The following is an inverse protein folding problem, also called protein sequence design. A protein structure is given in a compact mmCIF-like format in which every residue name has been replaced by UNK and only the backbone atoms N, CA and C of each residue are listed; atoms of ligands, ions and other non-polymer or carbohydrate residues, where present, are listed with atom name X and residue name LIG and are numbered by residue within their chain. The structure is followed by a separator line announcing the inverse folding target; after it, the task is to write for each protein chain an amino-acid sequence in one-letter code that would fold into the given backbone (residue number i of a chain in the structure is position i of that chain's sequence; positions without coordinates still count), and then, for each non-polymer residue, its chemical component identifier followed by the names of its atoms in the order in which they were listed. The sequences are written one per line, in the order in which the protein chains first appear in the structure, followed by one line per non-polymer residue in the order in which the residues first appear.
data_IF_769838486501
#
_entry.id   IF_769838486501
#
_cell.length_a   1.000
_cell.length_b   1.000
_cell.length_c   1.000
_cell.angle_alpha   90.00
_cell.angle_beta   90.00
_cell.angle_gamma   90.00
#
_symmetry.space_group_name_H-M   'P 1'
#
loop_
_entity.id
_entity.type
_entity.pdbx_description
1 polymer ?
#
# COMPACT_ATOMS: atom_id res chain seq x y z
N UNK A 1 -18.98 20.20 3.39
CA UNK A 1 -17.54 20.43 2.69
C UNK A 1 -17.96 19.49 1.47
N UNK A 2 -17.93 20.15 -0.09
CA UNK A 2 -18.35 20.04 -1.45
C UNK A 2 -17.34 18.67 -1.69
N UNK A 3 -17.81 17.44 -1.62
CA UNK A 3 -16.93 16.01 -1.88
C UNK A 3 -16.72 15.99 -3.18
N UNK A 4 -17.25 16.78 -3.93
CA UNK A 4 -16.42 17.27 -5.53
C UNK A 4 -15.40 17.59 -5.34
N UNK A 5 -15.43 18.91 -4.91
CA UNK A 5 -13.76 19.36 -4.02
C UNK A 5 -12.60 18.42 -4.00
N UNK A 6 -12.86 17.41 -2.65
CA UNK A 6 -11.98 16.35 -2.66
C UNK A 6 -11.67 15.80 -4.09
N UNK A 7 -12.44 15.09 -4.49
CA UNK A 7 -12.21 14.39 -5.77
C UNK A 7 -11.81 14.94 -6.76
N UNK A 8 -12.35 15.92 -6.97
CA UNK A 8 -10.93 17.20 -7.92
C UNK A 8 -9.76 17.29 -7.52
N UNK A 9 -9.38 17.25 -6.26
CA UNK A 9 -8.20 17.71 -5.44
C UNK A 9 -7.27 16.21 -6.09
N UNK A 10 -7.75 15.25 -5.57
CA UNK A 10 -7.17 13.91 -5.22
C UNK A 10 -6.92 13.81 -6.95
N UNK A 11 -7.89 13.63 -8.00
CA UNK A 11 -7.79 13.71 -9.48
C UNK A 11 -6.82 13.63 -10.06
N UNK A 12 -6.78 15.65 -9.70
CA UNK A 12 -6.00 16.45 -10.28
C UNK A 12 -4.45 16.14 -9.87
N UNK A 13 -4.20 16.22 -8.10
CA UNK A 13 -2.85 15.70 -7.73
C UNK A 13 -2.12 14.46 -8.22
N UNK A 14 -3.14 13.76 -8.54
CA UNK A 14 -2.98 11.85 -9.10
C UNK A 14 -2.26 12.49 -9.82
N UNK A 15 -2.57 12.92 -10.71
CA UNK A 15 -2.52 12.75 -11.85
C UNK A 15 -1.25 13.78 -12.68
N UNK A 16 -1.27 14.94 -12.42
CA UNK A 16 0.05 15.79 -12.18
C UNK A 16 1.46 14.96 -12.08
N UNK A 17 1.09 14.24 -10.39
CA UNK A 17 2.11 14.23 -9.93
C UNK A 17 2.55 12.97 -10.22
N UNK A 18 1.65 12.48 -10.86
CA UNK A 18 1.98 10.92 -11.65
C UNK A 18 2.38 11.16 -12.74
N UNK A 19 2.51 11.85 -13.58
CA UNK A 19 3.02 12.57 -14.92
C UNK A 19 4.12 12.99 -14.74
N UNK A 20 4.42 14.10 -13.83
CA UNK A 20 5.86 14.35 -12.98
C UNK A 20 6.63 13.31 -12.75
N UNK A 21 6.14 12.38 -11.86
CA UNK A 21 7.26 11.55 -11.50
C UNK A 21 7.81 10.36 -13.09
N UNK A 22 6.68 9.97 -13.89
CA UNK A 22 7.01 9.35 -14.74
C UNK A 22 7.92 10.09 -15.58
N UNK A 23 7.84 11.37 -15.40
CA UNK A 23 9.16 12.07 -16.42
C UNK A 23 10.16 12.43 -15.49
N UNK A 24 10.35 12.47 -14.56
CA UNK A 24 11.22 12.17 -13.45
C UNK A 24 12.44 10.94 -13.90
N UNK A 25 11.91 10.31 -13.78
CA UNK A 25 12.15 8.62 -13.67
C UNK A 25 12.83 8.22 -15.24
N UNK A 26 12.16 8.77 -16.08
CA UNK A 26 13.27 8.48 -17.62
C UNK A 26 13.80 9.48 -17.81
N UNK A 27 13.77 11.10 -17.04
CA UNK A 27 14.46 12.05 -18.09
C UNK A 27 15.84 12.45 -17.04
N UNK A 28 15.44 11.88 -15.71
CA UNK A 28 16.49 12.83 -14.79
C UNK A 28 16.74 11.25 -13.56
N UNK A 29 16.25 9.87 -13.71
CA UNK A 29 16.34 9.18 -12.66
C UNK A 29 18.41 8.61 -13.21
N UNK A 30 19.12 8.30 -12.35
CA UNK A 30 20.63 7.42 -13.59
C UNK A 30 19.63 5.69 -12.89
N UNK A 31 20.07 5.01 -14.16
CA UNK A 31 19.43 3.84 -13.90
C UNK A 31 20.36 2.94 -12.95
N UNK A 32 21.57 3.35 -12.51
CA UNK A 32 22.54 2.86 -11.60
C UNK A 32 22.72 3.04 -10.33
N UNK A 33 22.49 4.09 -10.48
CA UNK A 33 22.59 4.35 -8.59
C UNK A 33 21.22 5.06 -7.85
N UNK A 34 19.96 5.49 -8.94
CA UNK A 34 19.29 5.76 -9.04
C UNK A 34 18.87 7.21 -8.15
N UNK A 35 19.71 8.12 -8.04
CA UNK A 35 19.65 9.26 -7.83
C UNK A 35 19.21 9.94 -8.99
N UNK A 36 18.72 11.46 -8.76
CA UNK A 36 18.31 12.65 -9.63
C UNK A 36 19.44 13.05 -10.11
N UNK A 37 19.85 12.99 -11.59
CA UNK A 37 20.84 13.63 -12.02
C UNK A 37 20.25 14.81 -13.02
N UNK A 38 20.36 16.18 -12.61
CA UNK A 38 19.71 17.66 -13.06
C UNK A 38 18.49 17.81 -12.97
N UNK A 39 18.13 18.51 -13.37
CA UNK A 39 16.41 19.06 -13.25
C UNK A 39 16.28 19.55 -12.13
N UNK A 40 16.81 19.81 -10.92
CA UNK A 40 17.02 20.02 -9.32
C UNK A 40 15.63 20.94 -9.04
N UNK A 41 15.16 21.94 -10.07
CA UNK A 41 14.00 22.45 -9.64
C UNK A 41 12.37 21.85 -10.04
N UNK A 42 12.81 20.77 -10.91
CA UNK A 42 11.78 20.29 -11.14
C UNK A 42 11.19 19.04 -10.25
N UNK A 43 12.41 18.48 -9.37
CA UNK A 43 12.59 17.84 -8.47
C UNK A 43 12.07 18.37 -7.13
N UNK A 44 12.20 19.31 -7.05
CA UNK A 44 11.39 20.17 -6.04
C UNK A 44 10.02 20.41 -6.16
N UNK A 45 9.33 20.87 -7.08
CA UNK A 45 8.15 20.90 -7.57
C UNK A 45 7.47 19.68 -7.31
N UNK A 46 8.13 18.30 -7.98
CA UNK A 46 7.01 17.07 -7.56
C UNK A 46 7.46 17.11 -5.98
N UNK A 47 8.51 17.57 -5.55
CA UNK A 47 8.32 17.41 -3.72
C UNK A 47 7.35 18.36 -3.55
N UNK A 48 7.22 19.06 -3.51
CA UNK A 48 6.27 20.29 -2.89
C UNK A 48 4.58 19.73 -3.39
N UNK A 49 4.77 19.27 -4.49
CA UNK A 49 3.10 18.92 -5.14
C UNK A 49 2.71 17.71 -4.23
N UNK A 50 3.84 16.88 -4.26
CA UNK A 50 3.50 15.65 -3.52
C UNK A 50 2.88 15.92 -2.03
N UNK A 51 3.56 16.69 -1.04
CA UNK A 51 3.33 17.49 0.21
C UNK A 51 2.00 17.81 0.12
N UNK A 52 1.97 19.21 -1.09
CA UNK A 52 0.80 19.68 -0.93
C UNK A 52 -0.73 18.45 -1.29
N UNK A 53 -0.10 17.39 -2.21
CA UNK A 53 -1.50 16.34 -2.36
C UNK A 53 -1.83 16.09 -1.33
N UNK A 54 -0.62 15.42 -0.62
CA UNK A 54 -0.90 14.68 0.71
C UNK A 54 -1.65 15.15 2.10
N UNK A 55 -0.76 16.59 2.24
CA UNK A 55 -1.04 17.62 3.18
C UNK A 55 -2.87 17.83 3.16
N UNK A 56 -3.31 18.57 1.83
CA UNK A 56 -4.34 18.63 1.18
C UNK A 56 -5.53 17.11 1.34
N UNK A 57 -5.00 16.23 1.10
CA UNK A 57 -6.03 14.90 1.15
C UNK A 57 -6.39 14.62 2.48
N UNK A 58 -4.93 14.84 3.82
CA UNK A 58 -5.19 14.80 4.83
C UNK A 58 -6.18 15.65 5.13
N UNK A 59 -6.12 16.92 5.18
CA UNK A 59 -6.74 18.19 5.92
C UNK A 59 -8.40 17.95 5.28
N UNK A 60 -8.40 17.85 4.11
CA UNK A 60 -9.84 17.50 3.56
C UNK A 60 -10.69 16.54 4.08
N UNK A 61 -9.81 15.33 3.56
CA UNK A 61 -10.35 13.93 4.60
C UNK A 61 -11.21 14.07 6.19
N UNK A 62 -9.99 14.87 6.74
CA UNK A 62 -10.46 15.24 7.88
C UNK A 62 -11.65 16.05 8.62
N UNK A 63 -12.05 17.17 6.96
CA UNK A 63 -13.42 17.67 7.48
C UNK A 63 -14.45 17.21 6.56
N UNK A 64 -14.10 15.92 6.36
CA UNK A 64 -15.42 15.25 6.11
C UNK A 64 -16.39 14.88 7.32
N UNK A 65 -17.99 14.70 7.03
CA UNK A 65 -19.00 14.33 7.79
C UNK A 65 -18.58 12.61 8.64
N UNK A 66 -18.94 12.76 9.97
CA UNK A 66 -18.44 11.43 10.67
C UNK A 66 -19.59 10.14 9.78
N UNK A 67 -20.86 10.22 9.41
CA UNK A 67 -21.65 9.14 9.17
C UNK A 67 -21.27 8.76 7.66
N UNK A 68 -20.77 7.49 7.40
CA UNK A 68 -20.97 6.81 6.13
C UNK A 68 -21.01 5.43 6.07
N UNK A 69 -22.09 5.43 4.95
CA UNK A 69 -22.36 3.97 4.73
C UNK A 69 -21.67 3.75 3.30
N UNK A 70 -21.05 2.06 3.02
CA UNK A 70 -20.28 1.92 1.96
C UNK A 70 -21.49 0.75 1.05
N UNK A 71 -21.70 1.74 -0.07
CA UNK A 71 -22.42 0.83 -1.08
C UNK A 71 -21.79 0.10 -1.60
N UNK A 72 -22.46 -1.01 -2.24
CA UNK A 72 -22.03 -2.19 -3.13
C UNK A 72 -21.61 -1.24 -4.55
N UNK A 73 -20.55 -1.25 -4.74
CA UNK A 73 -20.04 -0.94 -6.14
C UNK A 73 -19.26 -2.21 -7.59
N UNK A 74 -19.19 -1.67 -8.11
CA UNK A 74 -18.77 -2.50 -9.61
C UNK A 74 -17.19 -2.60 -9.19
N UNK A 75 -16.53 -1.25 -9.30
CA UNK A 75 -15.34 -0.84 -9.41
C UNK A 75 -14.30 -1.23 -8.07
N UNK A 76 -14.76 -0.71 -6.84
CA UNK A 76 -14.26 -1.65 -5.54
C UNK A 76 -14.32 -3.17 -5.85
N UNK A 77 -15.46 -3.72 -6.02
CA UNK A 77 -15.08 -5.11 -6.37
C UNK A 77 -13.95 -5.86 -7.38
N UNK A 78 -14.12 -4.79 -8.64
CA UNK A 78 -12.92 -5.21 -9.36
C UNK A 78 -11.62 -4.96 -8.77
N UNK A 79 -11.15 -3.78 -7.84
CA UNK A 79 -10.14 -3.81 -7.42
C UNK A 79 -9.98 -4.30 -6.24
N UNK A 80 -10.89 -5.05 -5.52
CA UNK A 80 -10.65 -5.76 -4.63
C UNK A 80 -10.22 -7.32 -5.16
N UNK A 81 -10.78 -6.97 -6.66
CA UNK A 81 -10.13 -9.11 -7.13
C UNK A 81 -9.09 -8.95 -7.37
N UNK A 82 -8.42 -7.40 -8.07
CA UNK A 82 -7.27 -7.26 -8.31
C UNK A 82 -6.09 -7.51 -7.16
N UNK A 83 -6.48 -6.75 -6.17
CA UNK A 83 -5.59 -7.17 -4.95
C UNK A 83 -5.38 -8.26 -4.64
N UNK A 84 -6.71 -8.89 -4.35
CA UNK A 84 -6.66 -10.54 -4.06
C UNK A 84 -6.04 -11.28 -4.61
N UNK A 85 -5.66 -11.39 -5.79
CA UNK A 85 -5.03 -11.84 -7.26
C UNK A 85 -3.65 -11.87 -6.94
N UNK A 86 -3.24 -10.33 -6.70
CA UNK A 86 -1.56 -10.18 -6.70
C UNK A 86 -1.29 -10.50 -5.14
N UNK A 87 -1.57 -10.97 -4.49
CA UNK A 87 -1.65 -11.47 -3.22
C UNK A 87 -0.61 -12.67 -3.57
N UNK A 88 -0.97 -13.28 -3.95
CA UNK A 88 -0.38 -15.20 -4.29
C UNK A 88 1.00 -14.32 -4.62
N UNK A 89 0.97 -13.99 -6.14
CA UNK A 89 2.47 -13.94 -6.54
C UNK A 89 3.55 -13.25 -5.24
N UNK A 90 2.55 -12.37 -4.93
CA UNK A 90 3.35 -11.62 -3.87
C UNK A 90 3.84 -12.68 -2.22
N UNK A 91 2.97 -13.91 -2.22
CA UNK A 91 3.09 -14.76 -1.12
C UNK A 91 4.21 -15.64 -1.78
N UNK A 92 4.12 -16.23 -3.08
CA UNK A 92 5.10 -16.82 -3.23
C UNK A 92 6.45 -16.66 -3.35
N UNK A 93 6.32 -14.89 -3.80
CA UNK A 93 7.96 -14.46 -3.53
C UNK A 93 8.31 -14.27 -2.07
N UNK A 94 7.48 -14.45 -1.25
CA UNK A 94 7.72 -13.94 -0.12
C UNK A 94 8.29 -15.40 0.85
N UNK A 95 7.68 -16.39 0.35
CA UNK A 95 7.99 -17.83 0.41
C UNK A 95 9.67 -18.29 0.06
N UNK A 96 9.59 -17.77 -1.32
CA UNK A 96 10.87 -17.96 -1.45
C UNK A 96 11.74 -17.36 -1.05
N UNK A 97 11.75 -16.51 -0.47
CA UNK A 97 12.86 -15.41 -0.02
C UNK A 97 13.11 -16.05 1.45
N UNK A 98 12.04 -17.27 2.25
CA UNK A 98 12.54 -17.61 3.81
C UNK A 98 13.64 -18.80 3.12
N UNK A 99 14.05 -19.51 2.01
CA UNK A 99 14.61 -20.51 1.63
C UNK A 99 16.37 -20.11 2.50
N UNK A 100 16.98 -18.39 2.61
CA UNK A 100 17.90 -18.32 3.21
C UNK A 100 17.94 -18.15 4.74
N UNK A 101 16.87 -18.58 5.25
CA UNK A 101 16.78 -18.46 7.20
C UNK A 101 16.73 -19.82 7.14
N UNK A 102 16.60 -21.00 6.18
CA UNK A 102 16.53 -22.22 6.82
C UNK A 102 17.78 -22.64 6.77
N UNK A 103 18.75 -21.92 6.09
CA UNK A 103 20.72 -21.85 6.34
C UNK A 103 20.59 -21.64 7.79
N UNK A 104 20.19 -20.48 8.53
CA UNK A 104 20.41 -19.86 10.10
C UNK A 104 20.20 -20.55 11.02
N UNK A 105 19.08 -21.85 10.55
CA UNK A 105 18.82 -22.52 11.65
C UNK A 105 20.10 -24.08 11.48
N UNK A 106 20.32 -24.15 10.64
CA UNK A 106 21.62 -25.00 10.63
C UNK A 106 22.78 -24.60 11.21
N UNK A 107 23.02 -23.05 11.25
CA UNK A 107 24.29 -22.80 11.76
C UNK A 107 24.36 -22.47 13.19
N UNK A 108 23.09 -22.48 13.88
CA UNK A 108 23.13 -22.16 15.30
C UNK A 108 24.25 -22.89 16.11
N UNK A 109 24.87 -22.87 16.70
CA UNK A 109 25.92 -23.70 17.65
C UNK A 109 25.05 -23.86 18.74
N UNK A 110 24.66 -23.12 19.35
CA UNK A 110 24.12 -22.90 20.77
C UNK A 110 22.52 -22.97 21.10
N UNK A 111 22.04 -23.69 22.26
CA UNK A 111 20.37 -23.60 22.47
C UNK A 111 19.53 -22.14 22.12
N UNK A 112 20.17 -21.68 23.00
CA UNK A 112 19.74 -20.05 23.17
C UNK A 112 19.44 -19.35 21.72
N UNK A 113 20.42 -19.63 20.89
CA UNK A 113 20.54 -19.01 19.39
C UNK A 113 19.62 -19.94 18.24
N UNK A 114 19.45 -20.97 18.80
CA UNK A 114 18.42 -22.21 17.99
C UNK A 114 17.22 -22.07 18.32
N UNK A 115 16.67 -21.76 19.12
CA UNK A 115 15.09 -21.31 19.87
C UNK A 115 14.69 -19.74 19.36
N UNK A 116 16.02 -18.56 19.36
CA UNK A 116 15.74 -17.55 18.57
C UNK A 116 15.82 -17.72 17.27
N UNK A 117 16.74 -18.17 16.71
CA UNK A 117 16.58 -18.69 15.39
C UNK A 117 15.04 -18.98 14.14
N UNK A 118 14.60 -19.76 15.52
CA UNK A 118 13.40 -20.97 15.04
C UNK A 118 12.08 -19.87 15.35
N UNK A 119 12.00 -18.90 15.96
CA UNK A 119 11.07 -17.94 16.21
C UNK A 119 11.30 -17.17 15.41
N UNK A 120 12.62 -16.62 14.88
CA UNK A 120 12.42 -15.58 13.61
C UNK A 120 12.10 -16.18 12.22
N UNK A 121 12.78 -17.27 12.02
CA UNK A 121 12.37 -17.78 11.03
C UNK A 121 10.88 -18.58 10.53
N UNK A 122 10.04 -18.80 12.21
CA UNK A 122 8.90 -19.23 12.27
C UNK A 122 7.89 -17.95 12.05
N UNK A 123 8.26 -16.83 12.63
CA UNK A 123 7.41 -15.49 12.21
C UNK A 123 7.38 -15.10 10.99
N UNK A 124 8.69 -15.28 10.65
CA UNK A 124 8.92 -14.64 8.81
C UNK A 124 8.29 -15.08 8.05
N UNK A 125 8.26 -16.40 8.32
CA UNK A 125 7.23 -17.58 7.51
C UNK A 125 5.62 -17.24 7.56
N UNK A 126 5.03 -16.76 8.94
CA UNK A 126 3.82 -16.44 8.82
C UNK A 126 3.21 -15.47 8.24
N UNK A 127 4.18 -14.32 8.80
CA UNK A 127 3.76 -13.07 8.26
C UNK A 127 4.44 -12.30 6.92
N UNK A 128 5.26 -13.45 6.41
CA UNK A 128 6.04 -12.77 5.26
C UNK A 128 5.60 -13.90 4.06
N UNK A 129 5.31 -14.92 4.25
CA UNK A 129 4.83 -16.05 3.66
C UNK A 129 3.59 -16.35 3.48
N UNK A 130 2.66 -16.79 4.77
CA UNK A 130 1.30 -16.96 4.58
C UNK A 130 0.86 -15.79 4.96
N UNK A 131 0.80 -15.08 5.61
CA UNK A 131 -0.08 -13.82 5.66
C UNK A 131 -0.58 -13.04 4.33
N UNK A 132 0.15 -13.05 3.29
CA UNK A 132 0.05 -13.08 1.79
C UNK A 132 -1.17 -13.41 1.24
N UNK A 133 -1.56 -14.78 1.39
CA UNK A 133 -2.75 -15.51 1.24
C UNK A 133 -3.91 -15.41 1.55
N UNK A 134 -3.31 -15.79 3.33
CA UNK A 134 -4.89 -15.08 3.96
C UNK A 134 -5.31 -13.88 3.28
N UNK A 135 -4.40 -12.50 3.29
CA UNK A 135 -5.13 -11.39 2.50
C UNK A 135 -5.58 -11.21 1.70
N UNK A 136 -4.97 -12.16 0.53
CA UNK A 136 -5.75 -12.46 -0.74
C UNK A 136 -7.04 -13.23 -0.91
N UNK A 137 -7.46 -14.04 -0.01
CA UNK A 137 -8.31 -14.62 0.43
C UNK A 137 -9.21 -14.04 0.66
N UNK A 138 -8.95 -12.84 1.79
CA UNK A 138 -9.93 -12.23 2.31
C UNK A 138 -10.70 -10.82 1.55
N UNK A 139 -9.70 -10.45 0.69
CA UNK A 139 -9.93 -9.27 -0.40
C UNK A 139 -10.78 -10.03 -1.32
N UNK A 140 -10.52 -11.26 -2.28
CA UNK A 140 -11.31 -12.14 -2.66
C UNK A 140 -12.76 -12.19 -2.33
N UNK A 141 -12.92 -12.67 -0.59
CA UNK A 141 -14.22 -12.49 -0.14
C UNK A 141 -15.01 -11.15 -0.29
N UNK A 142 -14.10 -9.70 0.48
CA UNK A 142 -14.54 -8.75 0.25
C UNK A 142 -15.09 -8.22 -1.14
N UNK A 143 -14.70 -8.93 -2.27
CA UNK A 143 -15.22 -8.73 -3.41
C UNK A 143 -16.49 -9.75 -3.94
N UNK A 144 -16.38 -10.45 -3.20
CA UNK A 144 -17.70 -11.07 -3.61
C UNK A 144 -19.04 -11.55 -2.38
N UNK A 145 -19.14 -10.65 -1.68
CA UNK A 145 -19.81 -9.92 -0.89
C UNK A 145 -20.70 -8.62 -1.49
N UNK A 146 -22.49 -9.40 -1.47
CA UNK A 146 -23.46 -8.70 -1.78
C UNK A 146 -23.92 -7.56 -0.51
N UNK A 147 -25.17 -7.08 -1.11
CA UNK A 147 -25.35 -5.59 -0.30
C UNK A 147 -25.97 -6.50 1.24
N UNK A 148 -26.89 -7.21 0.81
CA UNK A 148 -27.09 -8.37 2.18
C UNK A 148 -26.13 -8.88 2.88
N UNK A 149 -25.48 -9.25 2.10
CA UNK A 149 -23.95 -9.40 3.11
C UNK A 149 -22.76 -8.51 3.61
N UNK A 150 -23.14 -7.24 3.67
CA UNK A 150 -22.64 -5.84 3.81
C UNK A 150 -22.87 -6.11 5.28
N UNK A 151 -24.08 -5.93 5.43
CA UNK A 151 -24.42 -6.22 6.88
C UNK A 151 -23.98 -6.71 8.14
N UNK A 152 -23.29 -8.10 7.40
CA UNK A 152 -22.46 -9.17 8.54
C UNK A 152 -21.36 -8.67 8.92
N UNK A 153 -20.82 -8.27 9.63
CA UNK A 153 -19.54 -7.89 10.59
C UNK A 153 -18.84 -8.97 10.24
N UNK A 154 -17.14 -9.06 9.57
CA UNK A 154 -16.07 -9.57 9.10
C UNK A 154 -15.35 -9.42 10.88
N UNK A 155 -14.81 -10.96 11.15
CA UNK A 155 -14.22 -11.13 12.56
C UNK A 155 -13.01 -10.56 12.13
N UNK A 156 -12.30 -9.50 13.09
CA UNK A 156 -11.53 -8.36 13.16
C UNK A 156 -10.53 -8.91 13.03
N UNK A 157 -10.24 -9.49 14.18
CA UNK A 157 -8.83 -10.20 14.02
C UNK A 157 -8.51 -11.09 12.32
N UNK A 158 -9.19 -11.31 11.75
CA UNK A 158 -8.79 -11.82 10.29
C UNK A 158 -8.42 -10.76 9.34
N UNK A 159 -9.41 -9.26 9.32
CA UNK A 159 -9.09 -7.55 9.35
C UNK A 159 -7.73 -7.55 9.63
N UNK A 160 -7.14 -7.47 10.87
CA UNK A 160 -5.66 -7.40 11.40
C UNK A 160 -4.93 -8.25 10.42
N UNK A 161 -4.61 -9.29 9.92
CA UNK A 161 -3.70 -10.45 8.54
C UNK A 161 -3.18 -8.92 7.91
N UNK A 162 -3.85 -8.14 7.18
CA UNK A 162 -3.23 -7.57 5.94
C UNK A 162 -2.32 -6.58 6.52
N UNK A 163 -2.71 -6.03 7.29
CA UNK A 163 -2.27 -5.33 8.29
C UNK A 163 -0.83 -5.71 9.08
N UNK A 164 -0.79 -6.84 9.51
CA UNK A 164 0.37 -7.65 10.66
C UNK A 164 1.48 -7.93 9.19
N UNK A 165 1.01 -8.35 8.01
CA UNK A 165 1.67 -8.54 6.76
C UNK A 165 2.24 -7.28 6.44
N UNK A 166 1.58 -6.12 6.57
CA UNK A 166 2.30 -5.11 5.90
C UNK A 166 2.97 -4.20 6.98
N UNK A 167 2.94 -4.32 7.89
CA UNK A 167 3.93 -4.44 9.46
C UNK A 167 5.39 -4.97 9.26
N UNK A 168 4.81 -5.98 9.00
CA UNK A 168 6.27 -6.81 8.63
C UNK A 168 6.91 -6.70 7.80
N UNK A 169 6.31 -6.22 6.21
CA UNK A 169 7.16 -5.49 5.00
C UNK A 169 7.93 -4.22 5.34
N UNK A 170 7.07 -3.86 6.14
CA UNK A 170 7.73 -2.26 6.17
C UNK A 170 9.08 -2.94 7.24
N UNK A 171 8.99 -3.25 8.15
CA UNK A 171 10.55 -3.84 9.37
C UNK A 171 11.41 -4.41 8.31
N UNK A 172 11.16 -5.53 7.02
CA UNK A 172 11.88 -5.88 6.33
C UNK A 172 12.51 -5.05 5.76
N UNK A 173 11.70 -4.48 4.76
CA UNK A 173 12.32 -2.72 3.76
C UNK A 173 13.37 -2.16 4.60
N UNK A 174 12.68 -2.10 5.90
CA UNK A 174 13.69 -1.22 6.60
C UNK A 174 15.31 -1.46 7.03
N UNK A 175 15.21 -3.39 7.68
CA UNK A 175 16.55 -3.97 7.58
C UNK A 175 17.25 -4.07 6.13
N UNK A 176 16.42 -3.96 5.10
CA UNK A 176 17.38 -3.90 3.65
C UNK A 176 18.07 -2.24 3.33
N UNK A 177 17.50 -1.33 3.55
CA UNK A 177 18.07 -0.21 3.40
C UNK A 177 19.45 0.46 4.02
N UNK A 178 20.36 -0.12 4.46
CA UNK A 178 21.36 -0.55 5.12
C UNK A 178 22.10 -0.19 3.15
N UNK A 179 21.65 -0.01 2.17
CA UNK A 179 21.91 0.31 0.91
C UNK A 179 21.62 1.48 0.55
N UNK A 180 22.49 2.36 0.59
CA UNK A 180 22.74 3.23 -0.32
C UNK A 180 22.69 3.53 -1.98
N UNK A 181 21.37 3.31 -2.51
CA UNK A 181 21.29 3.23 -4.18
C UNK A 181 19.60 3.66 -3.89
N UNK A 182 18.98 4.07 -4.72
CA UNK A 182 17.59 4.29 -5.38
C UNK A 182 16.63 5.18 -3.70
N UNK A 183 17.41 6.03 -3.24
CA UNK A 183 17.24 6.68 -2.42
C UNK A 183 15.28 7.20 -2.33
N UNK A 184 15.58 7.74 -3.44
CA UNK A 184 14.08 8.66 -3.88
C UNK A 184 13.08 7.48 -4.14
N UNK A 185 13.11 6.25 -4.39
CA UNK A 185 12.04 5.12 -4.79
C UNK A 185 11.70 4.70 -3.30
N UNK A 186 13.02 4.21 -2.84
CA UNK A 186 12.78 4.00 -1.06
C UNK A 186 12.04 4.74 -0.60
N UNK A 187 12.29 6.29 -0.41
CA UNK A 187 11.58 7.23 0.46
C UNK A 187 10.08 7.29 -0.02
N UNK A 188 9.90 6.88 -1.26
CA UNK A 188 8.44 7.34 -1.40
C UNK A 188 7.64 5.52 -1.42
N UNK A 189 8.46 4.41 -1.43
CA UNK A 189 7.59 3.35 -0.95
C UNK A 189 7.45 3.48 0.53
N UNK A 190 8.35 3.78 1.25
CA UNK A 190 8.42 4.23 2.86
C UNK A 190 7.02 5.33 2.93
N UNK A 191 7.04 6.19 2.74
CA UNK A 191 5.65 6.96 2.78
C UNK A 191 4.47 6.27 2.54
N UNK A 192 4.47 5.70 1.40
CA UNK A 192 3.50 4.81 1.29
C UNK A 192 2.70 3.50 2.38
N UNK A 193 4.13 2.87 2.56
CA UNK A 193 3.76 2.00 3.37
C UNK A 193 3.27 2.57 5.02
N UNK A 194 3.93 3.77 5.25
CA UNK A 194 3.22 4.44 6.41
C UNK A 194 1.85 4.86 6.31
N UNK A 195 1.35 5.25 5.43
CA UNK A 195 0.36 5.74 4.82
C UNK A 195 -1.02 4.32 4.57
N UNK A 196 -0.36 3.33 4.09
CA UNK A 196 -0.77 2.16 3.76
C UNK A 196 -1.59 1.46 5.67
N UNK A 197 -0.47 1.16 6.35
CA UNK A 197 -0.81 1.01 7.35
C UNK A 197 -2.16 1.46 8.42
N UNK A 198 -2.17 2.44 8.81
CA UNK A 198 -3.37 3.29 9.41
C UNK A 198 -4.88 3.04 8.32
N UNK A 199 -4.41 2.91 7.14
CA UNK A 199 -5.54 2.63 6.42
C UNK A 199 -5.96 1.68 6.49
N UNK A 200 -4.94 0.86 6.63
CA UNK A 200 -5.69 -0.64 7.03
C UNK A 200 -6.56 -1.30 7.79
N UNK A 201 -6.06 -0.67 8.78
CA UNK A 201 -6.43 -0.11 10.12
C UNK A 201 -7.95 0.48 10.13
N UNK A 202 -8.40 1.46 9.85
CA UNK A 202 -9.16 2.06 9.65
C UNK A 202 -10.54 0.77 8.61
N UNK A 203 -9.93 0.34 7.65
CA UNK A 203 -10.51 -0.36 6.86
C UNK A 203 -10.91 -1.37 7.66
N UNK A 204 -9.96 -1.77 8.27
CA UNK A 204 -10.63 -3.43 9.34
C UNK A 204 -12.01 -2.59 9.96
N UNK A 205 -11.56 -1.40 10.42
CA UNK A 205 -12.64 -0.91 11.34
C UNK A 205 -14.45 -0.76 10.94
N UNK A 206 -14.48 -0.42 9.53
CA UNK A 206 -15.20 -0.34 8.66
C UNK A 206 -15.65 -1.47 8.19
N UNK A 207 -15.10 -2.49 8.06
CA UNK A 207 -15.57 -3.72 7.55
C UNK A 207 -15.99 -4.61 8.53
N UNK A 208 -15.29 -4.58 10.31
CA UNK A 208 -15.53 -5.56 11.32
C UNK A 208 -16.72 -4.76 11.87
N UNK A 209 -16.92 -3.96 10.98
CA UNK A 209 -18.13 -2.65 12.41
C UNK A 209 -18.22 -2.55 13.38
N UNK A 210 -16.58 -1.99 13.30
CA UNK A 210 -16.01 -1.67 15.00
C UNK A 210 -15.75 0.32 15.02
N UNK A 211 -16.90 0.72 15.71
CA UNK A 211 -16.57 2.20 15.32
C UNK A 211 -16.92 2.85 13.52
N UNK A 212 -17.69 1.99 13.46
CA UNK A 212 -17.30 2.38 11.54
C UNK A 212 -17.60 4.13 10.53
N UNK A 213 -18.32 4.91 11.79
CA UNK A 213 -18.01 6.32 11.52
C UNK A 213 -16.73 6.44 11.87
N UNK A 214 -16.15 6.35 12.53
CA UNK A 214 -14.78 6.67 13.36
C UNK A 214 -13.89 6.34 12.12
N UNK A 215 -13.70 5.27 11.84
CA UNK A 215 -13.17 4.71 10.95
C UNK A 215 -13.53 4.64 9.27
N UNK A 216 -14.58 5.07 8.87
CA UNK A 216 -14.33 5.47 7.65
C UNK A 216 -14.02 7.16 7.60
N UNK A 217 -14.20 7.76 8.35
CA UNK A 217 -13.56 9.07 8.52
C UNK A 217 -11.79 9.16 8.51
N UNK A 218 -11.08 7.80 9.11
CA UNK A 218 -9.65 7.50 8.83
C UNK A 218 -9.43 6.86 7.50
N UNK A 219 -10.32 6.04 6.88
CA UNK A 219 -10.01 5.99 6.07
C UNK A 219 -9.86 6.42 4.71
N UNK A 220 -10.73 7.45 4.94
CA UNK A 220 -10.65 8.59 4.32
C UNK A 220 -8.96 9.74 4.21
N UNK A 221 -8.72 9.89 5.36
CA UNK A 221 -7.73 10.45 6.00
C UNK A 221 -6.20 9.96 5.18
N UNK A 222 -6.41 8.84 5.65
CA UNK A 222 -5.17 7.90 5.36
C UNK A 222 -5.44 7.09 3.66
N UNK A 223 -6.23 6.57 3.49
CA UNK A 223 -6.27 6.32 1.74
C UNK A 223 -6.31 7.24 0.97
N UNK A 224 -6.62 7.77 0.76
CA UNK A 224 -6.11 8.88 -0.29
C UNK A 224 -5.49 9.42 -0.36
N UNK A 225 -4.26 9.56 0.58
CA UNK A 225 -2.98 9.97 0.47
C UNK A 225 -1.85 8.99 -0.01
N UNK A 226 -2.42 7.85 0.62
CA UNK A 226 -2.26 6.38 0.21
C UNK A 226 -2.12 6.36 -1.44
N UNK A 227 -3.06 6.49 -1.88
CA UNK A 227 -3.56 5.99 -3.23
C UNK A 227 -2.59 6.99 -4.10
N UNK A 228 -2.78 8.06 -3.58
CA UNK A 228 -2.17 9.17 -4.68
C UNK A 228 -0.54 8.84 -4.53
N UNK A 229 -0.03 8.45 -3.50
CA UNK A 229 1.48 8.13 -3.71
C UNK A 229 1.87 6.84 -3.83
N UNK A 230 0.60 5.96 -3.85
CA UNK A 230 1.34 4.21 -4.59
C UNK A 230 0.56 5.06 -6.09
N UNK A 231 0.17 5.66 -6.70
CA UNK A 231 0.29 5.40 -8.05
C UNK A 231 1.68 6.66 -8.61
N UNK A 232 1.85 7.74 -8.03
CA UNK A 232 2.99 7.96 -8.22
C UNK A 232 3.94 6.92 -8.08
N UNK A 233 4.67 6.09 -7.19
CA UNK A 233 5.65 5.70 -7.06
C UNK A 233 5.71 4.43 -8.29
N UNK A 234 4.47 3.88 -7.96
CA UNK A 234 4.23 2.40 -8.89
C UNK A 234 3.95 2.34 -10.18
N UNK A 235 3.30 3.68 -10.61
CA UNK A 235 3.73 4.04 -12.32
C UNK A 235 5.10 3.95 -12.73
N UNK A 236 5.97 4.91 -11.89
CA UNK A 236 7.13 5.57 -12.30
C UNK A 236 7.93 3.94 -12.49
N UNK A 237 7.90 3.40 -11.37
CA UNK A 237 8.87 1.51 -11.08
C UNK A 237 8.11 0.97 -12.59
N UNK A 238 6.99 0.69 -12.35
CA UNK A 238 6.26 -0.27 -13.47
C UNK A 238 6.22 0.49 -14.88
N UNK A 239 6.52 1.56 -15.39
CA UNK A 239 7.13 2.34 -16.36
C UNK A 239 8.49 2.37 -16.67
N UNK A 240 9.25 2.13 -15.87
CA UNK A 240 10.70 1.73 -16.06
C UNK A 240 11.22 0.46 -16.17
N UNK A 241 10.49 -0.30 -15.16
CA UNK A 241 10.82 -1.71 -15.87
C UNK A 241 10.35 -2.29 -17.34
N UNK A 242 8.76 -1.83 -17.84
CA UNK A 242 8.39 -1.90 -18.99
C UNK A 242 9.44 -1.58 -19.92
N UNK A 243 10.09 -0.29 -19.97
CA UNK A 243 11.23 0.15 -21.26
C UNK A 243 12.33 -0.41 -20.89
N UNK A 244 12.49 -1.49 -20.45
CA UNK A 244 13.75 -2.03 -19.99
C UNK A 244 14.82 -1.20 -18.73
N UNK A 245 14.81 -0.08 -18.39
CA UNK A 245 15.30 0.41 -17.50
C UNK A 245 15.11 0.30 -16.01
N UNK A 246 15.03 -1.54 -15.75
CA UNK A 246 15.10 -2.01 -14.49
C UNK A 246 16.26 -1.45 -13.32
N UNK A 247 15.53 -0.90 -12.42
CA UNK A 247 16.66 -0.35 -11.51
C UNK A 247 16.51 -1.53 -10.91
N UNK A 248 17.80 -2.13 -10.42
CA UNK A 248 17.99 -3.42 -9.69
C UNK A 248 17.66 -3.37 -8.13
N UNK A 249 17.41 -2.70 -7.41
CA UNK A 249 17.29 -2.16 -6.03
C UNK A 249 15.26 -1.39 -5.96
N UNK A 250 14.81 -1.58 -6.79
CA UNK A 250 13.18 -0.86 -6.52
C UNK A 250 12.51 -2.39 -6.30
N UNK A 251 11.43 -2.21 -5.53
CA UNK A 251 10.53 -2.98 -5.14
C UNK A 251 10.10 -3.90 -6.62
N UNK A 252 10.06 -4.64 -6.61
CA UNK A 252 10.17 -5.87 -7.56
C UNK A 252 8.71 -5.59 -8.33
N UNK A 253 8.93 -5.53 -9.76
CA UNK A 253 7.52 -4.87 -10.43
C UNK A 253 6.10 -5.90 -9.99
N UNK A 254 6.07 -6.66 -9.37
CA UNK A 254 5.35 -8.18 -8.55
C UNK A 254 4.64 -6.90 -7.45
N UNK A 255 5.52 -6.52 -6.96
CA UNK A 255 5.29 -5.25 -5.23
C UNK A 255 4.72 -4.32 -6.12
N UNK A 256 5.04 -3.58 -7.11
CA UNK A 256 4.57 -2.46 -7.64
C UNK A 256 3.38 -2.65 -8.26
N UNK A 257 2.85 -4.00 -8.84
CA UNK A 257 1.75 -3.73 -9.33
C UNK A 257 0.63 -4.16 -8.69
N UNK A 258 0.86 -4.87 -7.29
CA UNK A 258 0.06 -4.93 -5.94
C UNK A 258 -0.21 -3.93 -5.32
N UNK A 259 0.94 -2.65 -5.15
CA UNK A 259 0.55 -1.61 -4.58
C UNK A 259 -0.43 -0.68 -4.93
N UNK A 260 -0.11 -0.82 -6.61
CA UNK A 260 -0.88 -0.11 -7.62
C UNK A 260 -2.45 -0.26 -7.55
N UNK A 261 -2.89 -1.83 -7.11
CA UNK A 261 -3.75 -2.13 -7.65
C UNK A 261 -4.52 -1.98 -5.72
N UNK A 262 -3.90 -1.79 -5.01
CA UNK A 262 -4.27 -1.68 -3.52
C UNK A 262 -4.14 -0.10 -3.29
N UNK A 263 -3.77 0.88 -4.29
CA UNK A 263 -4.21 1.95 -4.53
C UNK A 263 -5.18 2.69 -5.10
N UNK A 264 -5.66 1.81 -6.21
CA UNK A 264 -6.74 1.80 -6.70
C UNK A 264 -7.93 1.36 -5.75
N UNK A 265 -7.19 0.58 -5.45
CA UNK A 265 -8.92 -0.12 -3.96
C UNK A 265 -8.71 0.61 -3.26
N UNK A 266 -8.10 1.38 -2.30
CA UNK A 266 -8.07 2.59 -1.56
C UNK A 266 -8.80 3.70 -1.94
N UNK A 267 -8.43 3.92 -3.34
CA UNK A 267 -9.08 5.22 -3.68
C UNK A 267 -10.26 5.09 -4.05
N UNK A 268 -11.41 3.95 -4.70
CA UNK A 268 -12.39 3.15 -4.60
C UNK A 268 -13.11 3.31 -3.79
N UNK A 269 -12.49 2.58 -2.30
CA UNK A 269 -12.96 2.41 -1.32
C UNK A 269 -13.37 4.10 -0.49
N UNK A 270 -12.68 5.16 -0.50
CA UNK A 270 -12.57 6.57 -0.15
C UNK A 270 -13.15 6.96 -0.88
N UNK A 271 -13.18 6.96 -2.29
CA UNK A 271 -14.17 7.90 -3.34
C UNK A 271 -15.78 7.37 -2.96
N UNK A 272 -16.33 6.02 -3.03
CA UNK A 272 -17.68 5.56 -2.56
C UNK A 272 -17.87 5.56 -1.33
N UNK A 273 -17.06 5.79 -0.43
CA UNK A 273 -18.09 6.24 1.37
C UNK A 273 -18.83 7.36 0.87
N UNK A 274 -20.79 6.95 1.28
CA UNK A 274 -21.79 8.03 0.94
C UNK A 274 -21.79 8.08 2.35
N UNK A 275 -22.18 9.63 3.36
CA UNK A 275 -22.64 9.68 4.16
C UNK A 275 -24.67 9.72 3.96
N UNK A 276 -24.55 8.95 5.07
CA UNK A 276 -25.76 8.58 5.42
C UNK A 276 -26.61 10.17 5.68
N UNK A 277 -27.28 10.72 4.72
CA UNK A 277 -28.28 11.62 4.51
C UNK A 277 -29.21 11.36 5.87
N UNK A 278 -29.06 12.56 7.05
CA UNK A 278 -30.18 12.66 8.24
C UNK A 278 -30.82 13.07 8.05
#
# INVERSE_FOLDING_TARGET
MNRKLLHLYFIGFTAVCTVLRLFLKFASVDPLTGYYEGYGAVVWLFNLLLLAGIGGCLLLGWLQPRRSYLPVSRIRRMAAVLVGVACFPAGVSGLAAQSGQLEMLQGAITMPALIAALVVTLVSFLCLGIAPFVTGGLFLMIARRTEDSQSRPIHGLLLLVPLAWQVALLLSSFMEYTAIRSVSDQMLTTVMLILLAPFLLAHARVLGQIDPDRGARQAVVFGLPFALVAFCACMGMLAASLAGRGVTVAPSPVFSAFYLFFGIYAAAFCLELTPVKG
#
